data_IF_580859247191
#
_entry.id   IF_580859247191
#
_cell.length_a   1.000
_cell.length_b   1.000
_cell.length_c   1.000
_cell.angle_alpha   90.00
_cell.angle_beta   90.00
_cell.angle_gamma   90.00
#
_symmetry.space_group_name_H-M   'P 1'
#
loop_
_entity.id
_entity.type
_entity.pdbx_description
1 polymer ?
#
# COMPACT_ATOMS: atom_id res chain seq x y z
N UNK A 1 22.56 -36.93 5.44
CA UNK A 1 21.88 -36.77 4.02
C UNK A 1 20.39 -36.93 3.56
N UNK A 2 19.54 -37.51 4.82
CA UNK A 2 18.30 -37.00 4.72
C UNK A 2 17.59 -36.19 4.68
N UNK A 3 18.05 -34.87 5.56
CA UNK A 3 17.75 -33.92 6.08
C UNK A 3 17.45 -32.31 4.80
N UNK A 4 18.60 -32.65 4.13
CA UNK A 4 19.13 -31.99 2.50
C UNK A 4 18.23 -32.17 2.06
N UNK A 5 17.12 -33.47 1.80
CA UNK A 5 16.43 -33.99 0.50
C UNK A 5 15.01 -33.04 0.87
N UNK A 6 14.80 -32.99 2.49
CA UNK A 6 13.58 -32.66 2.85
C UNK A 6 13.36 -31.40 2.58
N UNK A 7 14.95 -30.49 2.57
CA UNK A 7 14.90 -29.39 2.47
C UNK A 7 14.56 -28.55 1.23
N UNK A 8 15.31 -29.44 0.57
CA UNK A 8 15.34 -29.27 -1.20
C UNK A 8 13.50 -29.18 -1.72
N UNK A 9 12.38 -30.75 -1.39
CA UNK A 9 11.86 -30.64 -1.55
C UNK A 9 10.87 -29.48 -1.04
N UNK A 10 11.18 -28.86 -0.12
CA UNK A 10 10.38 -27.62 0.80
C UNK A 10 10.70 -26.46 -0.35
N UNK A 11 11.89 -26.29 -0.60
CA UNK A 11 12.42 -24.99 -1.03
C UNK A 11 11.48 -25.21 -2.52
N UNK A 12 11.60 -26.44 -3.63
CA UNK A 12 10.89 -26.34 -4.27
C UNK A 12 9.32 -26.40 -4.59
N UNK A 13 8.45 -26.87 -3.36
CA UNK A 13 7.19 -26.86 -3.17
C UNK A 13 6.85 -24.85 -3.15
N UNK A 14 7.85 -24.59 -2.21
CA UNK A 14 8.06 -23.00 -2.21
C UNK A 14 7.79 -21.99 -3.36
N UNK A 15 8.93 -22.31 -3.99
CA UNK A 15 9.63 -22.12 -5.62
C UNK A 15 8.14 -22.37 -6.69
N UNK A 16 7.62 -23.00 -6.39
CA UNK A 16 6.05 -23.55 -7.39
C UNK A 16 5.17 -22.86 -6.33
N UNK A 17 4.83 -22.81 -5.75
CA UNK A 17 4.11 -22.04 -5.02
C UNK A 17 4.12 -20.32 -5.33
N UNK A 18 5.14 -19.68 -5.43
CA UNK A 18 5.51 -18.48 -6.04
C UNK A 18 5.55 -18.29 -7.08
N UNK A 19 5.59 -19.36 -8.39
CA UNK A 19 5.56 -19.46 -9.70
C UNK A 19 3.71 -19.17 -9.57
N UNK A 20 2.74 -20.13 -9.53
CA UNK A 20 1.92 -20.47 -8.84
C UNK A 20 1.31 -19.21 -8.52
N UNK A 21 1.91 -18.10 -7.24
CA UNK A 21 0.92 -17.33 -6.80
C UNK A 21 0.76 -16.04 -7.43
N UNK A 22 1.20 -16.00 -9.04
CA UNK A 22 0.34 -15.35 -10.28
C UNK A 22 -0.32 -15.55 -10.96
N UNK A 23 -0.81 -16.75 -11.11
CA UNK A 23 -1.94 -17.50 -11.45
C UNK A 23 -2.90 -17.66 -10.94
N UNK A 24 -2.95 -16.92 -9.43
CA UNK A 24 -4.74 -16.32 -8.27
C UNK A 24 -4.53 -14.43 -9.38
N UNK A 25 -5.32 -14.46 -10.35
CA UNK A 25 -5.58 -13.26 -10.90
C UNK A 25 -5.55 -12.28 -10.35
N UNK A 26 -5.48 -11.30 -10.37
CA UNK A 26 -4.69 -10.08 -9.57
C UNK A 26 -6.29 -9.58 -9.20
N UNK A 27 -7.41 -10.17 -10.25
CA UNK A 27 -8.66 -9.91 -9.31
C UNK A 27 -9.19 -10.73 -8.16
N UNK A 28 -8.41 -12.15 -8.19
CA UNK A 28 -9.14 -12.22 -6.46
C UNK A 28 -8.13 -12.02 -5.49
N UNK A 29 -6.76 -11.84 -5.79
CA UNK A 29 -5.97 -10.92 -4.72
C UNK A 29 -6.95 -9.33 -4.17
N UNK A 30 -7.69 -8.62 -5.79
CA UNK A 30 -8.21 -7.62 -5.32
C UNK A 30 -9.72 -7.84 -4.35
N UNK A 31 -10.29 -8.68 -4.93
CA UNK A 31 -11.73 -9.31 -4.09
C UNK A 31 -10.96 -9.23 -2.59
N UNK A 32 -9.72 -9.92 -2.49
CA UNK A 32 -9.85 -10.37 -0.77
C UNK A 32 -8.89 -9.73 -0.23
N UNK A 33 -8.43 -8.78 -0.81
CA UNK A 33 -7.97 -7.46 -0.10
C UNK A 33 -9.21 -6.17 0.10
N UNK A 34 -10.04 -6.46 -1.06
CA UNK A 34 -11.05 -5.35 -0.87
C UNK A 34 -12.68 -5.89 0.16
N UNK A 35 -12.17 -7.15 0.38
CA UNK A 35 -13.23 -7.64 1.66
C UNK A 35 -12.35 -7.50 2.73
N UNK A 36 -11.24 -7.84 3.15
CA UNK A 36 -10.20 -7.30 3.95
C UNK A 36 -10.71 -5.89 4.87
N UNK A 37 -10.79 -4.86 3.71
CA UNK A 37 -10.68 -3.50 3.60
C UNK A 37 -12.09 -3.04 4.27
N UNK A 38 -13.29 -3.70 3.72
CA UNK A 38 -14.67 -3.50 4.10
C UNK A 38 -14.94 -4.27 5.25
N UNK A 39 -14.34 -4.87 5.51
CA UNK A 39 -14.87 -6.12 7.50
C UNK A 39 -14.01 -4.83 8.14
N UNK A 40 -12.99 -4.43 8.19
CA UNK A 40 -12.23 -3.46 8.86
C UNK A 40 -12.91 -2.03 8.82
N UNK A 41 -13.30 -1.72 7.89
CA UNK A 41 -14.31 -0.55 7.37
C UNK A 41 -15.48 -0.21 8.14
N UNK A 42 -16.05 -1.78 8.37
CA UNK A 42 -17.59 -2.29 9.00
C UNK A 42 -17.32 -2.16 10.74
N UNK A 43 -16.08 -2.59 11.04
CA UNK A 43 -15.83 -2.53 12.27
C UNK A 43 -15.37 -1.22 13.37
N UNK A 44 -14.35 -0.40 12.14
CA UNK A 44 -14.50 1.28 12.47
C UNK A 44 -15.31 1.92 12.66
N UNK A 45 -16.58 1.83 11.44
CA UNK A 45 -17.28 2.47 12.16
C UNK A 45 -18.83 2.12 12.78
N UNK A 46 -18.50 0.72 13.18
CA UNK A 46 -19.11 0.29 14.56
C UNK A 46 -18.19 0.84 16.01
N UNK A 47 -16.99 0.71 15.37
CA UNK A 47 -16.24 1.68 16.88
C UNK A 47 -16.02 2.96 17.16
N UNK A 48 -16.78 3.59 15.90
CA UNK A 48 -16.94 4.94 15.68
C UNK A 48 -18.15 5.35 17.02
N UNK A 49 -19.68 4.46 16.81
CA UNK A 49 -20.60 4.94 16.96
C UNK A 49 -20.36 4.47 18.80
N UNK A 50 -19.98 3.64 18.92
CA UNK A 50 -19.68 3.28 20.43
C UNK A 50 -19.10 4.18 21.39
N UNK A 51 -17.56 4.27 20.94
CA UNK A 51 -16.86 5.14 21.56
C UNK A 51 -17.27 6.64 21.75
N UNK A 52 -18.51 7.27 21.41
CA UNK A 52 -19.17 8.28 21.64
C UNK A 52 -18.94 8.69 22.77
N UNK A 53 -19.40 8.36 23.75
CA UNK A 53 -19.14 8.47 25.63
C UNK A 53 -17.96 8.55 25.65
N UNK A 54 -16.87 8.47 25.27
CA UNK A 54 -15.35 8.36 25.37
C UNK A 54 -14.96 9.49 24.90
N UNK A 55 -15.23 9.55 23.40
CA UNK A 55 -14.52 10.70 23.02
C UNK A 55 -15.72 11.30 21.34
N UNK A 56 -16.18 12.26 21.62
CA UNK A 56 -16.91 12.70 20.58
C UNK A 56 -15.89 12.48 19.11
N UNK A 57 -14.87 13.26 19.32
CA UNK A 57 -14.03 13.29 18.03
C UNK A 57 -13.45 12.28 17.63
N UNK A 58 -12.69 11.41 18.59
CA UNK A 58 -12.22 9.95 18.20
C UNK A 58 -13.81 8.92 17.46
N UNK A 59 -14.94 9.46 18.03
CA UNK A 59 -15.87 8.93 17.57
C UNK A 59 -16.37 9.04 15.76
N UNK A 60 -16.07 10.61 15.95
CA UNK A 60 -16.39 11.03 14.79
C UNK A 60 -15.83 10.57 13.33
N UNK A 61 -14.17 10.84 13.92
CA UNK A 61 -13.34 10.71 13.26
C UNK A 61 -13.05 8.77 12.36
N UNK A 62 -13.18 8.23 13.72
CA UNK A 62 -13.58 6.73 13.52
C UNK A 62 -15.17 6.11 12.22
N UNK A 63 -15.70 6.75 13.24
CA UNK A 63 -17.42 6.52 11.84
C UNK A 63 -16.89 7.18 10.75
N UNK A 64 -16.20 8.44 10.16
CA UNK A 64 -16.03 8.88 8.80
C UNK A 64 -15.27 7.86 7.88
N UNK A 65 -13.86 7.54 9.11
CA UNK A 65 -12.77 6.85 8.32
C UNK A 65 -13.66 5.51 7.86
N UNK A 66 -14.33 4.68 8.88
CA UNK A 66 -15.12 3.18 8.47
C UNK A 66 -15.68 3.75 7.44
N UNK A 67 -16.91 4.66 7.29
CA UNK A 67 -17.65 4.89 5.81
C UNK A 67 -16.66 4.67 4.54
N UNK A 68 -15.91 5.59 4.12
CA UNK A 68 -14.22 5.70 3.95
C UNK A 68 -14.08 4.16 2.87
N UNK A 69 -12.92 3.77 4.16
CA UNK A 69 -13.02 1.79 3.87
C UNK A 69 -13.91 1.29 3.17
N UNK A 70 -14.90 1.24 3.82
CA UNK A 70 -16.71 0.67 3.02
C UNK A 70 -16.46 0.77 1.36
N UNK A 71 -16.55 2.11 1.41
CA UNK A 71 -16.51 2.69 -0.15
C UNK A 71 -15.54 2.13 -0.77
N UNK A 72 -14.12 2.05 -0.20
CA UNK A 72 -13.15 1.73 -0.61
C UNK A 72 -13.10 -0.22 -1.31
N UNK A 73 -13.55 -0.65 -0.27
CA UNK A 73 -13.25 -2.07 0.08
C UNK A 73 -14.46 -2.83 -1.44
N UNK A 74 -15.64 -2.00 -1.20
CA UNK A 74 -16.72 -2.28 -2.32
C UNK A 74 -15.82 -1.92 -3.77
N UNK A 75 -14.74 -0.65 -3.50
CA UNK A 75 -14.35 -0.21 -5.09
C UNK A 75 -13.31 -1.48 -5.44
N UNK A 76 -13.00 -1.96 -4.74
CA UNK A 76 -11.63 -3.15 -4.72
C UNK A 76 -11.94 -4.22 -5.15
N UNK A 77 -13.56 -5.10 -4.59
CA UNK A 77 -14.89 -5.92 -4.93
C UNK A 77 -14.82 -6.00 -6.28
N UNK A 78 -16.08 -4.72 -6.93
CA UNK A 78 -16.19 -4.19 -7.79
C UNK A 78 -15.16 -4.26 -9.50
N UNK A 79 -14.17 -3.43 -8.44
CA UNK A 79 -12.78 -3.15 -9.53
C UNK A 79 -11.91 -4.01 -9.27
N UNK A 80 -11.46 -3.86 -10.98
CA UNK A 80 -9.93 -5.27 -10.93
C UNK A 80 -8.83 -4.87 -10.53
N UNK A 81 -8.31 -3.57 -10.13
CA UNK A 81 -7.40 -2.74 -9.37
C UNK A 81 -6.88 -2.36 -7.92
N UNK A 82 -7.07 -2.75 -7.57
CA UNK A 82 -6.82 -2.89 -5.73
C UNK A 82 -5.42 -2.46 -5.61
N UNK A 83 -4.92 -3.90 -6.26
CA UNK A 83 -3.30 -4.01 -6.10
C UNK A 83 -2.16 -3.07 -6.66
N UNK A 84 -2.59 -2.90 -7.80
CA UNK A 84 -2.02 -1.51 -8.61
C UNK A 84 -2.35 0.09 -8.13
N UNK A 85 -3.47 -0.33 -7.06
CA UNK A 85 -3.91 1.13 -6.74
C UNK A 85 -3.28 1.42 -5.46
N UNK A 86 -3.32 0.19 -4.56
CA UNK A 86 -2.36 0.26 -3.09
C UNK A 86 -0.98 0.53 -3.50
N UNK A 87 -0.16 -0.49 -4.23
CA UNK A 87 0.95 -0.08 -4.75
C UNK A 87 1.49 1.30 -5.25
N UNK A 88 0.66 1.58 -6.17
CA UNK A 88 1.07 2.85 -6.71
C UNK A 88 0.48 4.08 -5.44
N UNK A 89 -0.33 4.09 -4.44
CA UNK A 89 -1.00 4.94 -3.76
C UNK A 89 0.57 4.85 -2.66
N UNK A 90 1.26 3.92 -2.51
CA UNK A 90 1.91 3.37 -1.43
C UNK A 90 3.29 4.34 -1.99
N UNK A 91 3.73 4.29 -3.40
CA UNK A 91 4.90 5.10 -3.71
C UNK A 91 4.38 6.76 -4.11
N UNK A 92 3.32 6.84 -4.30
CA UNK A 92 2.60 8.89 -4.35
C UNK A 92 3.30 9.09 -2.97
N UNK A 93 2.61 8.50 -1.57
CA UNK A 93 3.20 9.43 -0.52
C UNK A 93 4.55 9.57 -0.06
N UNK A 94 5.43 8.01 -0.65
CA UNK A 94 6.42 8.38 -0.68
C UNK A 94 7.37 9.85 -1.02
N UNK A 95 6.91 9.44 -2.65
CA UNK A 95 7.49 10.33 -3.55
C UNK A 95 7.20 11.94 -2.72
N UNK A 96 5.92 11.96 -1.86
CA UNK A 96 5.52 13.13 -2.10
C UNK A 96 6.34 13.70 -0.86
N UNK A 97 6.26 12.97 0.06
CA UNK A 97 6.74 13.22 1.17
C UNK A 97 9.04 13.60 1.17
N UNK A 98 8.99 12.59 0.07
CA UNK A 98 10.63 13.11 -0.43
C UNK A 98 11.01 14.52 -0.58
N UNK A 99 9.63 15.07 -1.56
CA UNK A 99 9.88 16.43 -2.20
C UNK A 99 9.43 16.98 -1.23
N UNK A 100 8.42 17.22 -0.03
CA UNK A 100 8.47 18.09 0.64
C UNK A 100 9.65 18.10 1.56
N UNK A 101 10.37 16.94 2.36
CA UNK A 101 11.39 17.14 3.21
C UNK A 101 12.81 17.70 2.46
N UNK A 102 12.93 17.83 0.77
CA UNK A 102 13.81 18.11 0.06
C UNK A 102 13.64 19.57 -0.17
N UNK A 103 12.62 19.96 -0.77
CA UNK A 103 12.15 21.33 -0.56
C UNK A 103 12.25 21.97 0.91
N UNK A 104 11.88 21.63 1.69
CA UNK A 104 12.59 22.15 3.24
C UNK A 104 13.85 22.49 3.46
N UNK A 105 14.21 21.58 3.18
CA UNK A 105 16.35 21.25 3.36
C UNK A 105 16.60 22.23 2.06
N UNK A 106 16.07 22.08 0.83
CA UNK A 106 16.51 23.34 0.02
C UNK A 106 16.52 24.83 0.67
N UNK A 107 15.54 25.33 1.07
CA UNK A 107 15.18 26.59 1.64
C UNK A 107 15.97 26.90 3.22
N UNK A 108 15.81 25.52 3.78
CA UNK A 108 16.48 26.23 5.33
C UNK A 108 17.87 26.20 5.53
N UNK A 109 18.70 25.22 4.33
CA UNK A 109 19.97 25.91 4.01
C UNK A 109 20.98 25.61 5.44
N UNK A 110 20.36 25.11 6.64
CA UNK A 110 21.11 24.92 8.00
C UNK A 110 20.51 22.87 8.17
N UNK A 111 21.73 22.61 7.95
CA UNK A 111 21.76 21.00 9.19
C UNK A 111 21.59 19.93 7.94
N UNK A 112 21.48 20.19 6.77
CA UNK A 112 21.20 19.31 5.38
C UNK A 112 21.79 19.84 4.63
N UNK A 113 23.13 18.83 4.12
CA UNK A 113 23.61 19.22 2.85
C UNK A 113 22.90 19.77 1.72
N UNK A 114 23.24 20.72 0.86
CA UNK A 114 22.30 21.23 -0.59
C UNK A 114 22.33 19.79 -1.37
N UNK A 115 23.32 19.08 -1.55
CA UNK A 115 23.68 18.10 -2.01
C UNK A 115 22.54 16.97 -1.95
N UNK A 116 22.46 16.04 -0.45
CA UNK A 116 21.66 15.52 -0.28
C UNK A 116 20.11 16.10 -0.50
N UNK A 117 19.63 17.56 -0.30
CA UNK A 117 18.16 18.01 -0.21
C UNK A 117 18.22 17.88 -1.92
N UNK A 118 19.14 17.86 -3.18
CA UNK A 118 18.88 17.80 -4.19
C UNK A 118 18.82 16.14 -4.63
N UNK A 119 19.71 15.26 -4.15
CA UNK A 119 18.95 13.94 -4.30
C UNK A 119 17.73 13.43 -3.80
N UNK A 120 17.31 13.91 -2.69
CA UNK A 120 16.28 13.80 -2.35
C UNK A 120 15.08 14.00 -3.00
N UNK A 121 15.46 14.82 -3.67
CA UNK A 121 14.82 15.57 -4.57
C UNK A 121 14.07 14.80 -5.30
N UNK A 122 15.32 14.61 -6.10
CA UNK A 122 15.57 13.33 -7.85
C UNK A 122 14.85 12.23 -6.99
N UNK A 123 15.16 11.72 -6.28
CA UNK A 123 14.54 10.46 -5.39
C UNK A 123 13.05 10.58 -5.42
N UNK A 124 12.31 11.10 -4.80
CA UNK A 124 10.77 11.88 -4.66
C UNK A 124 10.30 11.85 -6.08
N UNK A 125 10.88 12.94 -7.18
CA UNK A 125 10.48 12.82 -8.28
C UNK A 125 10.60 11.60 -8.96
N UNK A 126 11.36 10.68 -9.14
CA UNK A 126 11.79 9.11 -9.81
C UNK A 126 10.65 8.16 -8.57
N UNK A 127 10.74 8.25 -7.97
CA UNK A 127 9.13 7.56 -6.98
C UNK A 127 7.89 8.05 -7.48
N UNK A 128 7.47 9.51 -7.64
CA UNK A 128 6.49 9.72 -8.27
C UNK A 128 6.09 9.19 -9.96
N UNK A 129 7.13 8.93 -10.75
CA UNK A 129 6.99 7.94 -12.05
C UNK A 129 6.61 6.39 -11.78
N UNK A 130 7.35 6.42 -11.16
CA UNK A 130 7.52 4.84 -10.08
C UNK A 130 5.72 4.57 -9.98
N UNK A 131 5.50 5.29 -8.99
CA UNK A 131 3.97 5.58 -8.73
C UNK A 131 2.91 5.20 -10.34
N UNK A 132 3.04 6.18 -10.84
CA UNK A 132 2.21 6.49 -12.15
C UNK A 132 2.14 4.79 -12.69
N UNK A 133 3.99 4.58 -13.09
CA UNK A 133 3.62 3.16 -13.97
C UNK A 133 3.16 2.19 -13.41
N UNK A 134 3.32 1.91 -11.60
CA UNK A 134 2.99 0.68 -10.65
C UNK A 134 0.88 0.66 -11.23
N UNK A 135 0.53 2.41 -11.07
CA UNK A 135 -0.57 2.34 -11.00
C UNK A 135 -1.66 2.01 -12.47
N UNK A 136 -1.11 1.90 -13.37
CA UNK A 136 -0.93 2.08 -14.79
C UNK A 136 -0.95 0.45 -15.81
N UNK A 137 0.30 -0.10 -14.58
CA UNK A 137 0.35 -1.42 -15.38
C UNK A 137 0.79 -2.87 -13.87
N UNK A 138 -0.47 -3.58 -13.72
CA UNK A 138 -0.30 -4.34 -12.58
C UNK A 138 0.85 -5.70 -13.12
N UNK A 139 1.30 -5.85 -14.18
CA UNK A 139 2.85 -6.84 -14.21
C UNK A 139 3.62 -5.76 -13.83
N UNK A 140 3.94 -4.30 -13.51
CA UNK A 140 5.12 -4.28 -12.78
C UNK A 140 5.12 -4.45 -10.75
N UNK A 141 3.85 -5.19 -10.51
CA UNK A 141 3.55 -5.19 -9.50
C UNK A 141 4.12 -6.60 -8.80
N UNK A 142 4.06 -7.29 -10.26
CA UNK A 142 4.87 -8.63 -10.09
C UNK A 142 6.20 -8.85 -9.50
N UNK A 143 6.89 -7.63 -10.03
CA UNK A 143 8.65 -8.03 -10.07
C UNK A 143 9.19 -7.36 -9.06
N UNK A 144 8.48 -6.66 -8.02
CA UNK A 144 8.69 -5.78 -7.23
C UNK A 144 8.72 -6.71 -5.44
#
# INVERSE_FOLDING_TARGET
MESNKILSIIAIIIGLIFIIFPIFSANLISILIGASVLIFGLFLAYAGIISKEISGAFSSVAAIFGVVMIILGLAFIFGTNAVSFLVGLQFYIIAFMLIIVAIIGLLNGVGSSRTVSFITLVLGIVSLFIAVFAANNPVLITII
#
